data_IF_600793107827
#
_entry.id   IF_600793107827
#
_cell.length_a   1.000
_cell.length_b   1.000
_cell.length_c   1.000
_cell.angle_alpha   90.00
_cell.angle_beta   90.00
_cell.angle_gamma   90.00
#
_symmetry.space_group_name_H-M   'P 1'
#
loop_
_entity.id
_entity.type
_entity.pdbx_description
1 polymer ?
#
# COMPACT_ATOMS: atom_id res chain seq x y z
N UNK A 1 -11.88 -7.03 11.89
CA UNK A 1 -10.84 -6.73 11.41
C UNK A 1 -11.36 -6.02 10.43
N UNK A 2 -10.34 -4.24 10.64
CA UNK A 2 -10.80 -3.64 9.34
C UNK A 2 -9.79 -3.38 8.23
N UNK A 3 -9.80 -3.82 6.84
CA UNK A 3 -8.76 -2.77 5.96
C UNK A 3 -8.62 -1.27 5.27
N UNK A 4 -7.81 -1.04 5.07
CA UNK A 4 -7.26 0.25 4.57
C UNK A 4 -6.78 0.04 3.25
N UNK A 5 -7.82 0.15 2.13
CA UNK A 5 -7.51 -0.11 0.95
C UNK A 5 -6.56 0.83 0.33
N UNK A 6 -5.49 1.33 -0.34
CA UNK A 6 -5.14 2.78 -1.26
C UNK A 6 -4.86 2.27 -1.88
N UNK A 7 -5.39 2.70 -3.43
CA UNK A 7 -4.77 3.08 -4.83
C UNK A 7 -3.82 3.79 -5.14
N UNK A 8 -2.95 3.66 -5.66
CA UNK A 8 -1.23 5.05 -5.66
C UNK A 8 -1.33 4.98 -7.53
N UNK A 9 -0.85 6.35 -7.81
CA UNK A 9 -0.43 6.74 -9.20
C UNK A 9 0.91 7.46 -8.78
N UNK A 10 2.29 6.90 -9.21
CA UNK A 10 3.26 7.44 -9.45
C UNK A 10 3.67 8.98 -9.41
N UNK A 11 4.46 9.49 -9.08
CA UNK A 11 4.62 11.46 -9.06
C UNK A 11 5.14 11.17 -10.86
N UNK A 12 4.83 12.32 -11.30
CA UNK A 12 5.14 12.97 -12.67
C UNK A 12 6.51 12.76 -12.97
N UNK A 13 7.36 12.06 -13.72
CA UNK A 13 8.44 12.03 -14.03
C UNK A 13 9.15 10.86 -13.38
N UNK A 14 8.66 10.15 -12.45
CA UNK A 14 8.84 9.26 -12.03
C UNK A 14 8.92 7.76 -12.53
N UNK A 15 9.71 7.10 -12.99
CA UNK A 15 10.22 6.33 -13.77
C UNK A 15 9.28 4.81 -12.90
N UNK A 16 8.50 3.83 -13.41
CA UNK A 16 7.83 2.68 -12.66
C UNK A 16 8.88 1.83 -11.41
N UNK A 17 10.05 1.77 -12.38
CA UNK A 17 10.98 1.25 -11.19
C UNK A 17 11.22 2.17 -9.93
N UNK A 18 11.31 3.22 -10.13
CA UNK A 18 12.08 4.13 -9.34
C UNK A 18 10.35 4.61 -8.25
N UNK A 19 9.31 4.25 -8.88
CA UNK A 19 8.16 4.56 -7.60
C UNK A 19 8.26 3.19 -6.71
N UNK A 20 8.40 1.61 -7.65
CA UNK A 20 7.97 0.71 -6.91
C UNK A 20 9.35 0.11 -5.74
N UNK A 21 10.49 0.81 -6.03
CA UNK A 21 11.60 0.80 -5.08
C UNK A 21 11.25 1.95 -3.18
N UNK A 22 11.17 2.67 -4.26
CA UNK A 22 10.58 3.78 -2.85
C UNK A 22 9.28 3.12 -2.79
N UNK A 23 8.23 2.63 -3.03
CA UNK A 23 7.15 2.60 -2.33
C UNK A 23 7.54 1.14 -1.40
N UNK A 24 8.05 0.10 -2.25
CA UNK A 24 8.30 -0.97 -1.11
C UNK A 24 9.75 -0.77 -0.51
N UNK A 25 10.57 0.28 -0.54
CA UNK A 25 11.47 0.24 0.13
C UNK A 25 11.28 1.45 1.71
N UNK A 26 11.82 2.80 1.37
CA UNK A 26 11.91 3.63 2.23
C UNK A 26 10.18 3.23 2.58
N UNK A 27 9.08 3.44 1.92
CA UNK A 27 8.12 4.34 2.33
C UNK A 27 7.31 2.81 3.03
N UNK A 28 7.85 1.79 2.96
CA UNK A 28 7.29 0.46 3.58
C UNK A 28 7.75 0.72 5.06
N UNK A 29 8.97 0.81 5.19
CA UNK A 29 9.92 1.37 5.80
C UNK A 29 8.90 1.62 7.54
N UNK A 30 8.64 2.96 6.90
CA UNK A 30 7.89 3.91 7.91
C UNK A 30 6.19 3.16 8.01
N UNK A 31 5.82 2.87 7.14
CA UNK A 31 4.32 2.45 7.11
C UNK A 31 4.35 0.97 8.36
N UNK A 32 5.51 0.42 8.25
CA UNK A 32 5.61 -0.88 9.19
C UNK A 32 6.22 0.18 10.64
N UNK A 33 6.31 1.05 10.88
CA UNK A 33 6.42 1.60 12.20
C UNK A 33 4.94 2.39 13.04
N UNK A 34 3.69 2.60 11.61
CA UNK A 34 2.60 2.73 12.45
C UNK A 34 2.01 1.47 13.52
N UNK A 35 1.44 2.27 14.75
CA UNK A 35 1.38 1.42 15.94
C UNK A 35 -0.25 0.91 15.31
N UNK A 36 -0.13 -0.19 16.21
CA UNK A 36 -1.27 -0.85 16.22
C UNK A 36 -1.22 -1.37 14.19
N UNK A 37 -0.46 -1.02 13.62
CA UNK A 37 -0.73 -2.09 12.01
C UNK A 37 -0.99 -3.78 12.41
N UNK A 38 -1.86 -4.53 11.97
CA UNK A 38 -1.83 -5.60 12.39
C UNK A 38 -1.37 -6.24 10.48
N UNK A 39 -1.22 -5.98 9.67
CA UNK A 39 -0.98 -6.54 8.53
C UNK A 39 -0.15 -5.35 7.31
N UNK A 40 0.60 -5.52 6.26
CA UNK A 40 0.55 -4.89 5.36
C UNK A 40 1.13 -5.49 3.89
N UNK A 41 0.46 -5.40 2.61
CA UNK A 41 0.63 -6.36 1.53
C UNK A 41 0.33 -4.83 0.82
N UNK A 42 1.54 -5.36 -0.50
CA UNK A 42 1.66 -4.43 -1.61
C UNK A 42 1.03 -5.25 -2.87
N UNK A 43 0.10 -4.39 -4.07
CA UNK A 43 -0.27 -5.11 -5.33
C UNK A 43 0.39 -4.32 -6.12
N UNK A 44 1.40 -4.93 -7.31
CA UNK A 44 1.93 -3.94 -8.19
C UNK A 44 0.70 -4.47 -9.71
N UNK A 45 0.30 -2.85 -9.75
CA UNK A 45 -0.44 -3.24 -11.34
C UNK A 45 0.09 -3.82 -12.36
N UNK A 46 -0.47 -5.00 -12.77
CA UNK A 46 -0.01 -5.48 -14.02
C UNK A 46 -0.58 -4.55 -15.21
N UNK A 47 0.29 -4.21 -16.14
CA UNK A 47 0.35 -3.76 -17.59
C UNK A 47 0.15 -4.77 -18.43
N UNK A 48 -0.55 -5.81 -18.68
CA UNK A 48 -0.95 -6.59 -19.68
C UNK A 48 -2.19 -6.01 -20.67
N UNK A 49 -2.77 -5.11 -20.59
CA UNK A 49 -3.77 -4.50 -21.82
C UNK A 49 -2.89 -3.60 -22.46
N UNK A 50 -3.73 -3.43 -23.78
CA UNK A 50 -3.32 -2.21 -24.39
C UNK A 50 -3.84 -1.17 -23.60
N UNK A 51 -4.63 -0.89 -22.70
CA UNK A 51 -5.07 0.46 -22.01
C UNK A 51 -4.67 0.35 -20.92
N UNK A 52 -3.70 1.62 -20.81
CA UNK A 52 -3.19 1.95 -19.51
C UNK A 52 -3.83 1.90 -18.43
N UNK A 53 -3.51 1.09 -17.29
CA UNK A 53 -4.03 0.89 -15.97
C UNK A 53 -3.96 2.71 -15.35
N UNK A 54 -5.49 3.11 -14.70
CA UNK A 54 -5.00 3.94 -13.60
C UNK A 54 -4.29 4.12 -12.79
N UNK A 55 -3.89 3.39 -12.27
CA UNK A 55 -3.13 3.03 -11.16
C UNK A 55 -1.95 2.31 -11.09
N UNK A 56 -0.87 2.46 -10.53
CA UNK A 56 0.59 1.77 -10.35
C UNK A 56 0.66 1.02 -9.16
N UNK A 57 0.12 0.91 -7.93
CA UNK A 57 -0.31 0.21 -6.97
C UNK A 57 -1.44 0.21 -5.91
N UNK A 58 -1.60 -1.25 -5.82
CA UNK A 58 -2.74 -1.12 -4.46
C UNK A 58 -2.00 -1.85 -3.27
N UNK A 59 -1.88 -0.60 -2.21
CA UNK A 59 -1.57 -1.15 -1.02
C UNK A 59 -2.91 -1.53 0.29
N UNK A 60 -2.47 -2.68 0.98
CA UNK A 60 -3.66 -2.94 1.95
C UNK A 60 -3.25 -3.03 3.39
N UNK A 61 -3.49 -2.55 4.29
CA UNK A 61 -3.21 -2.07 5.94
C UNK A 61 -4.47 -2.89 6.31
N UNK A 62 -3.65 -3.68 7.60
CA UNK A 62 -4.88 -4.34 8.58
C UNK A 62 -4.88 -3.77 9.96
N UNK A 63 -6.01 -3.44 10.59
CA UNK A 63 -5.96 -2.39 12.09
C UNK A 63 -7.43 -3.40 12.25
N UNK A 64 -7.81 -3.66 13.87
CA UNK A 64 -8.37 -4.28 14.65
C UNK A 64 -9.50 -3.52 14.08
N UNK A 65 -9.73 -2.11 14.09
CA UNK A 65 -11.22 -1.06 14.34
C UNK A 65 -10.73 0.09 13.59
N UNK A 66 -11.72 1.10 13.63
CA UNK A 66 -11.25 2.25 12.75
C UNK A 66 -10.62 3.12 13.92
N UNK A 67 -10.69 3.11 15.18
CA UNK A 67 -10.01 3.47 16.52
C UNK A 67 -8.72 3.32 16.65
N UNK A 68 -7.96 2.18 15.88
CA UNK A 68 -6.85 2.00 15.61
C UNK A 68 -6.11 2.66 14.46
N UNK A 69 -7.01 2.54 13.72
CA UNK A 69 -6.23 3.52 12.17
C UNK A 69 -6.39 5.13 12.87
N UNK A 70 -7.26 5.95 13.19
CA UNK A 70 -6.90 7.03 13.55
C UNK A 70 -5.91 7.43 14.44
N UNK A 71 -5.98 6.33 15.54
CA UNK A 71 -4.62 6.39 16.30
C UNK A 71 -3.12 5.94 15.80
N UNK A 72 -3.20 5.71 14.94
CA UNK A 72 -1.72 5.23 14.19
C UNK A 72 -1.24 6.05 12.75
N UNK A 73 -2.52 6.91 12.61
CA UNK A 73 -2.09 7.69 11.87
C UNK A 73 -2.03 9.40 12.11
N UNK A 74 -2.27 9.26 13.07
CA UNK A 74 -2.33 10.80 14.48
C UNK A 74 -0.94 10.73 15.05
N UNK A 75 -0.21 9.55 15.20
CA UNK A 75 0.41 8.92 15.94
C UNK A 75 2.02 9.81 15.02
N UNK A 76 2.89 10.18 15.46
CA UNK A 76 4.22 10.94 15.61
C UNK A 76 5.34 9.91 16.04
N UNK A 77 6.25 9.44 15.23
CA UNK A 77 6.67 10.33 13.96
C UNK A 77 6.09 9.92 13.16
N UNK A 78 4.89 8.99 12.69
CA UNK A 78 4.76 8.28 11.85
C UNK A 78 4.14 9.14 10.12
N UNK A 79 3.43 9.78 11.31
CA UNK A 79 2.30 11.30 10.95
C UNK A 79 3.22 11.89 9.95
N UNK A 80 4.21 12.37 10.73
CA UNK A 80 4.76 13.68 9.74
C UNK A 80 5.90 13.22 8.58
N UNK A 81 6.16 11.90 9.29
CA UNK A 81 7.48 11.17 7.92
C UNK A 81 6.30 10.85 6.98
N UNK A 82 5.09 9.89 7.50
CA UNK A 82 4.71 10.02 5.78
C UNK A 82 3.74 10.85 5.04
N UNK A 83 3.48 11.83 5.46
CA UNK A 83 3.03 13.45 5.03
C UNK A 83 4.19 14.11 4.16
N UNK A 84 5.28 13.55 4.41
CA UNK A 84 6.56 14.18 3.87
C UNK A 84 7.07 13.37 2.62
N UNK A 85 7.02 12.02 3.38
CA UNK A 85 7.01 10.99 1.97
C UNK A 85 6.84 10.68 1.70
N UNK A 86 5.04 10.86 1.03
CA UNK A 86 4.42 10.90 -0.24
C UNK A 86 4.15 11.83 -1.02
N UNK A 87 5.04 13.16 -1.05
CA UNK A 87 4.93 14.42 -1.86
C UNK A 87 6.15 13.75 -2.77
N UNK A 88 7.41 13.07 -1.97
CA UNK A 88 8.43 12.36 -2.84
C UNK A 88 8.07 11.49 -3.88
N UNK A 89 7.26 10.82 -3.97
CA UNK A 89 7.26 9.66 -4.94
C UNK A 89 5.59 9.34 -5.49
N UNK A 90 4.47 9.97 -4.56
CA UNK A 90 3.27 9.97 -5.22
C UNK A 90 2.45 11.28 -6.11
N UNK A 91 1.81 10.73 -7.06
CA UNK A 91 1.51 11.80 -7.95
C UNK A 91 -0.52 12.25 -7.59
N UNK A 92 -1.24 10.88 -7.26
CA UNK A 92 -2.18 10.80 -7.03
C UNK A 92 -2.47 9.93 -5.88
N UNK A 93 -3.27 9.94 -5.00
CA UNK A 93 -3.93 8.13 -4.15
C UNK A 93 -5.46 8.84 -3.73
N UNK A 94 -6.13 7.62 -3.73
CA UNK A 94 -7.31 7.31 -3.14
C UNK A 94 -7.37 6.12 -2.19
N UNK A 95 -8.31 6.19 -1.22
CA UNK A 95 -8.55 4.98 -0.17
C UNK A 95 -10.10 4.84 -0.13
N UNK A 96 -9.85 3.85 0.43
CA UNK A 96 -11.30 3.58 1.67
C UNK A 96 -10.71 2.48 2.57
N UNK A 97 -12.07 2.28 2.94
CA UNK A 97 -12.30 1.03 3.93
C UNK A 97 -12.98 -0.20 3.80
N UNK A 98 -12.77 -1.28 4.07
CA UNK A 98 -13.49 -2.01 3.84
C UNK A 98 -13.65 -3.03 5.20
N UNK A 99 -14.60 -4.08 4.99
CA UNK A 99 -15.00 -5.16 6.14
C UNK A 99 -14.95 -6.34 4.83
N UNK A 100 -13.93 -7.37 4.89
CA UNK A 100 -14.01 -7.98 3.88
C UNK A 100 -14.69 -9.02 4.47
N UNK A 101 -15.18 -10.06 3.28
CA UNK A 101 -16.30 -11.33 3.58
C UNK A 101 -15.95 -12.21 2.82
N UNK A 102 -14.79 -13.78 3.05
CA UNK A 102 -14.48 -14.45 2.65
C UNK A 102 -15.60 -15.23 1.92
N UNK A 103 -15.60 -15.29 0.66
CA UNK A 103 -16.49 -16.07 -0.46
C UNK A 103 -15.65 -17.79 -0.78
N UNK A 104 -14.00 -17.05 -1.08
CA UNK A 104 -13.42 -18.44 -1.12
C UNK A 104 -11.80 -17.76 -0.40
N UNK A 105 -11.37 -19.20 -0.02
CA UNK A 105 -10.23 -18.69 1.03
C UNK A 105 -9.17 -18.36 -0.26
N UNK A 106 -8.56 -17.25 -0.07
CA UNK A 106 -7.66 -17.17 -1.40
C UNK A 106 -6.21 -18.36 -0.64
N UNK A 107 -5.20 -18.75 -1.94
CA UNK A 107 -4.57 -19.74 -1.38
C UNK A 107 -3.31 -18.63 -0.57
N UNK A 108 -2.93 -19.28 0.70
CA UNK A 108 -1.89 -18.62 1.38
C UNK A 108 -0.49 -18.77 1.03
N UNK A 109 0.05 -19.92 0.04
CA UNK A 109 1.33 -19.49 -0.38
C UNK A 109 1.62 -18.65 -1.60
N UNK A 110 0.85 -18.45 -2.09
CA UNK A 110 0.46 -17.19 -3.31
C UNK A 110 2.45 -16.86 -3.51
N UNK A 111 2.64 -16.15 -2.32
CA UNK A 111 3.96 -15.13 -2.33
C UNK A 111 4.83 -15.96 -2.45
N UNK A 112 4.85 -17.26 -2.32
CA UNK A 112 6.16 -18.29 -2.44
C UNK A 112 6.53 -18.57 -3.94
N UNK A 113 5.85 -18.01 -4.71
CA UNK A 113 5.88 -17.62 -6.32
C UNK A 113 6.77 -16.52 -6.93
N UNK A 114 6.92 -15.46 -5.47
CA UNK A 114 7.53 -13.92 -6.30
C UNK A 114 8.89 -14.29 -6.50
N UNK A 115 9.74 -15.25 -6.64
CA UNK A 115 11.12 -15.69 -7.21
C UNK A 115 11.00 -15.67 -8.32
N UNK A 116 9.88 -15.53 -8.97
CA UNK A 116 9.76 -15.87 -10.43
C UNK A 116 10.12 -14.69 -10.91
N UNK A 117 9.88 -14.06 -9.88
CA UNK A 117 10.41 -12.00 -10.23
C UNK A 117 11.16 -11.94 -10.74
N UNK A 118 11.81 -11.81 -12.57
CA UNK A 118 13.01 -11.19 -12.71
C UNK A 118 13.03 -10.21 -13.23
#
# INVERSE_FOLDING_TARGET
MIKRISFVRRKSGLSPQAFLSHWMGPHADIVRQLPRLRGLRFGVVEQWSPQEAAWDGVGELWFEDIADVEYAFSSEPCKSLLTEDRKTFIGEMQWCFVLEHTALEPPENSTLHLPVFK
#
